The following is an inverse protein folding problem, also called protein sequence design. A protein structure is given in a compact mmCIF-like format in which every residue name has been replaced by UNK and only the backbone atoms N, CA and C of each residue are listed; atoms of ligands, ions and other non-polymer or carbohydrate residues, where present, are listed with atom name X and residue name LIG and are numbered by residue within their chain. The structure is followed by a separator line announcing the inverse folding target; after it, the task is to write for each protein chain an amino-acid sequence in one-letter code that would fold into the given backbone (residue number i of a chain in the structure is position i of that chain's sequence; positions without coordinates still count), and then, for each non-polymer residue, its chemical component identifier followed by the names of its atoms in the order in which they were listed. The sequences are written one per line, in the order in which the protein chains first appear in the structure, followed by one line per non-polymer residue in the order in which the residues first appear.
data_IF_873606849232
#
_entry.id   IF_873606849232
#
_cell.length_a   1.000
_cell.length_b   1.000
_cell.length_c   1.000
_cell.angle_alpha   90.00
_cell.angle_beta   90.00
_cell.angle_gamma   90.00
#
_symmetry.space_group_name_H-M   'P 1'
#
loop_
_entity.id
_entity.type
_entity.pdbx_description
1 polymer ?
#
# COMPACT_ATOMS: atom_id res chain seq x y z
N UNK A 1 -24.80 -1.50 18.14
CA UNK A 1 -24.29 -0.86 16.75
C UNK A 1 -23.38 0.30 17.51
N UNK A 2 -22.11 0.89 16.43
CA UNK A 2 -21.55 2.03 17.24
C UNK A 2 -22.27 3.64 17.17
N UNK A 3 -22.59 3.37 18.35
CA UNK A 3 -22.84 5.46 18.82
C UNK A 3 -21.94 6.61 18.53
N UNK A 4 -22.23 7.02 17.52
CA UNK A 4 -20.93 7.92 17.56
C UNK A 4 -21.26 9.25 15.85
N UNK A 5 -21.31 10.06 16.35
CA UNK A 5 -21.71 11.55 15.54
C UNK A 5 -20.67 10.90 14.29
N UNK A 6 -20.13 10.35 14.19
CA UNK A 6 -19.04 10.63 12.59
C UNK A 6 -19.28 9.18 11.94
N UNK A 7 -20.17 9.23 11.61
CA UNK A 7 -20.42 8.26 9.65
C UNK A 7 -19.54 9.07 8.83
N UNK A 8 -18.24 7.88 8.97
CA UNK A 8 -17.34 7.97 7.91
C UNK A 8 -17.55 8.43 6.48
N UNK A 9 -19.03 7.95 6.11
CA UNK A 9 -20.04 7.63 4.84
C UNK A 9 -20.91 8.84 4.79
N UNK A 10 -21.01 10.10 4.32
CA UNK A 10 -21.63 10.98 4.52
C UNK A 10 -23.12 10.59 3.49
N UNK A 11 -24.17 11.04 3.75
CA UNK A 11 -25.89 10.68 2.67
C UNK A 11 -25.32 10.71 1.03
N UNK A 12 -24.39 11.66 0.82
CA UNK A 12 -23.93 12.35 -0.27
C UNK A 12 -23.09 11.00 -1.16
N UNK A 13 -22.91 10.16 -0.58
CA UNK A 13 -22.04 8.83 -1.13
C UNK A 13 -23.35 7.93 -2.13
N UNK A 14 -24.66 8.07 -1.64
CA UNK A 14 -25.47 7.75 -2.28
C UNK A 14 -26.08 8.26 -3.55
N UNK A 15 -26.36 9.62 -3.35
CA UNK A 15 -26.37 10.63 -4.62
C UNK A 15 -25.25 10.23 -5.48
N UNK A 16 -24.11 10.17 -5.36
CA UNK A 16 -22.70 10.04 -6.34
C UNK A 16 -22.67 8.27 -6.78
N UNK A 17 -23.62 7.50 -5.61
CA UNK A 17 -23.87 6.46 -6.19
C UNK A 17 -24.79 6.25 -7.46
N UNK A 18 -25.75 7.04 -7.05
CA UNK A 18 -27.35 6.96 -8.22
C UNK A 18 -26.79 7.51 -9.42
N UNK A 19 -26.04 8.64 -9.44
CA UNK A 19 -25.41 9.37 -10.29
C UNK A 19 -24.59 8.45 -11.34
N UNK A 20 -23.44 8.33 -10.35
CA UNK A 20 -22.80 6.94 -11.14
C UNK A 20 -23.16 5.80 -11.78
N UNK A 21 -24.14 5.00 -11.19
CA UNK A 21 -24.06 4.36 -11.94
C UNK A 21 -25.72 4.48 -13.09
N UNK A 22 -26.21 5.70 -13.06
CA UNK A 22 -27.05 6.08 -14.13
C UNK A 22 -25.99 6.66 -15.27
N UNK A 23 -25.00 7.24 -15.20
CA UNK A 23 -24.31 7.85 -15.72
C UNK A 23 -23.90 6.09 -17.12
N UNK A 24 -23.33 5.13 -16.05
CA UNK A 24 -23.44 4.11 -16.71
C UNK A 24 -24.09 3.48 -17.27
N UNK A 25 -25.00 3.65 -17.21
CA UNK A 25 -26.47 2.51 -17.87
C UNK A 25 -26.99 2.00 -17.21
N UNK A 26 -26.42 1.93 -15.41
CA UNK A 26 -26.56 0.31 -15.08
C UNK A 26 -27.47 0.48 -13.52
N UNK A 27 -28.39 1.79 -13.26
CA UNK A 27 -28.73 1.82 -12.57
C UNK A 27 -30.02 1.43 -12.37
N UNK A 28 -30.27 0.12 -11.77
CA UNK A 28 -31.79 -0.50 -11.24
C UNK A 28 -32.13 -0.16 -9.94
N UNK A 29 -33.84 -0.56 -9.75
CA UNK A 29 -33.73 -0.39 -8.85
C UNK A 29 -34.97 -1.89 -8.21
N UNK A 30 -35.14 -2.48 -7.48
CA UNK A 30 -36.22 -3.30 -6.92
C UNK A 30 -37.34 -2.71 -6.10
N UNK A 31 -38.49 -3.19 -6.95
CA UNK A 31 -39.38 -2.52 -6.58
C UNK A 31 -40.11 -3.68 -5.30
N UNK A 32 -40.73 -2.52 -4.05
CA UNK A 32 -40.62 -3.62 -2.76
C UNK A 32 -41.91 -3.14 -2.19
N UNK A 33 -42.73 -2.08 -2.51
CA UNK A 33 -43.84 -1.85 -2.14
C UNK A 33 -44.42 -1.28 -3.35
N UNK A 34 -45.50 -1.47 -3.68
CA UNK A 34 -46.23 -0.73 -4.64
C UNK A 34 -47.79 -0.56 -4.33
N UNK A 35 -48.45 0.71 -4.57
CA UNK A 35 -49.50 1.35 -4.01
C UNK A 35 -50.03 0.45 -2.40
N UNK A 36 -49.08 0.53 -1.60
CA UNK A 36 -48.78 0.21 0.26
C UNK A 36 -49.05 -1.37 0.07
N UNK A 37 -49.39 -2.32 -0.87
CA UNK A 37 -48.76 -3.38 -0.95
C UNK A 37 -47.45 -4.43 -1.25
N UNK A 38 -46.97 -5.05 -0.55
CA UNK A 38 -45.57 -5.49 -0.71
C UNK A 38 -45.47 -6.45 -1.33
N UNK A 39 -44.48 -5.90 -2.71
CA UNK A 39 -44.26 -6.75 -3.82
C UNK A 39 -43.77 -8.21 -3.70
N UNK A 40 -44.49 -9.48 -3.58
CA UNK A 40 -43.96 -10.50 -3.37
C UNK A 40 -42.81 -11.05 -4.06
N UNK A 41 -42.39 -10.52 -5.69
CA UNK A 41 -41.50 -11.54 -6.51
C UNK A 41 -40.33 -10.28 -6.64
N UNK A 42 -39.00 -10.42 -6.50
CA UNK A 42 -37.87 -9.96 -7.02
C UNK A 42 -37.99 -9.41 -8.58
N UNK A 43 -38.05 -8.29 -8.53
CA UNK A 43 -38.27 -7.82 -9.49
C UNK A 43 -37.07 -5.98 -9.79
N UNK A 44 -36.03 -6.05 -10.51
CA UNK A 44 -35.24 -4.94 -10.54
C UNK A 44 -35.58 -4.49 -12.02
N UNK A 45 -36.00 -2.96 -11.92
CA UNK A 45 -36.16 -2.10 -12.79
C UNK A 45 -35.25 -1.21 -13.35
N UNK A 46 -34.75 -0.68 -14.53
CA UNK A 46 -33.67 -0.19 -14.79
C UNK A 46 -34.12 1.09 -15.04
N UNK A 47 -33.17 2.26 -14.18
CA UNK A 47 -33.91 3.75 -14.24
C UNK A 47 -33.53 4.30 -15.64
N UNK A 48 -34.38 5.16 -16.48
CA UNK A 48 -34.28 5.61 -17.62
C UNK A 48 -34.19 7.22 -17.70
N UNK A 49 -34.63 7.89 -16.79
CA UNK A 49 -34.10 8.95 -16.66
C UNK A 49 -33.99 9.47 -15.03
N UNK A 50 -33.19 10.36 -14.68
CA UNK A 50 -32.97 10.61 -13.41
C UNK A 50 -32.16 12.42 -13.40
N UNK A 51 -33.01 13.06 -13.02
CA UNK A 51 -32.53 14.42 -12.88
C UNK A 51 -31.10 14.64 -11.91
N UNK A 52 -30.50 15.58 -12.11
CA UNK A 52 -29.42 15.72 -10.88
C UNK A 52 -29.59 16.39 -9.66
N UNK A 53 -29.28 15.28 -8.85
CA UNK A 53 -29.27 15.46 -7.70
C UNK A 53 -28.25 16.51 -6.93
N UNK A 54 -29.01 17.66 -7.35
CA UNK A 54 -27.93 19.33 -6.78
C UNK A 54 -28.12 19.86 -5.58
N UNK A 55 -29.19 19.89 -4.77
CA UNK A 55 -29.37 20.11 -3.52
C UNK A 55 -30.03 18.81 -2.44
N UNK A 56 -29.89 18.84 -1.52
CA UNK A 56 -30.72 17.57 -0.46
C UNK A 56 -31.94 18.18 0.25
N UNK A 57 -32.75 18.95 -0.66
CA UNK A 57 -34.35 19.15 0.01
C UNK A 57 -35.30 18.71 -0.61
N UNK A 58 -36.14 18.10 0.47
CA UNK A 58 -37.38 17.04 0.17
C UNK A 58 -38.32 17.67 -1.19
N UNK A 59 -38.53 16.97 -2.07
CA UNK A 59 -37.86 15.66 -2.53
C UNK A 59 -36.26 15.79 -2.93
N UNK A 60 -35.25 14.81 -2.40
CA UNK A 60 -33.84 14.98 -3.08
C UNK A 60 -33.72 14.79 -4.39
N UNK A 61 -34.63 13.90 -5.03
CA UNK A 61 -34.69 13.60 -6.79
C UNK A 61 -36.11 14.99 -7.15
N UNK A 62 -35.71 15.75 -8.02
CA UNK A 62 -36.87 16.29 -8.54
C UNK A 62 -38.22 15.44 -9.49
N UNK A 63 -36.86 14.79 -10.64
CA UNK A 63 -37.40 13.63 -11.67
C UNK A 63 -37.01 12.90 -11.77
N UNK A 64 -37.57 11.23 -11.60
CA UNK A 64 -37.02 9.76 -11.88
C UNK A 64 -37.93 8.94 -12.64
N UNK A 65 -37.65 9.00 -13.88
CA UNK A 65 -38.56 7.41 -14.82
C UNK A 65 -37.84 6.12 -14.33
N UNK A 66 -38.93 5.28 -14.19
CA UNK A 66 -37.87 3.46 -13.88
C UNK A 66 -39.01 2.63 -15.24
N UNK A 67 -38.47 1.76 -15.87
CA UNK A 67 -38.49 1.60 -16.89
C UNK A 67 -39.98 0.44 -16.41
N UNK A 68 -41.10 0.47 -17.00
CA UNK A 68 -42.52 -0.24 -16.97
C UNK A 68 -42.77 0.07 -15.64
N UNK A 69 -42.71 1.61 -15.10
CA UNK A 69 -43.37 2.17 -14.16
C UNK A 69 -44.31 2.90 -14.60
N UNK A 70 -45.84 2.74 -13.97
CA UNK A 70 -46.80 2.53 -14.77
C UNK A 70 -47.42 4.07 -14.19
N UNK A 71 -46.53 4.83 -13.48
CA UNK A 71 -46.87 6.07 -12.67
C UNK A 71 -46.10 7.37 -13.49
N UNK A 72 -45.12 6.88 -14.38
CA UNK A 72 -44.50 7.69 -15.34
C UNK A 72 -43.24 8.81 -14.47
N UNK A 73 -43.06 9.89 -15.07
CA UNK A 73 -42.16 10.74 -14.12
C UNK A 73 -42.36 11.11 -13.21
N UNK A 74 -41.94 11.28 -11.77
CA UNK A 74 -42.18 11.44 -10.71
C UNK A 74 -40.68 12.15 -9.33
N UNK A 75 -41.40 12.32 -8.86
CA UNK A 75 -40.22 12.94 -7.84
C UNK A 75 -39.87 11.64 -6.73
N UNK A 76 -38.93 11.76 -6.09
CA UNK A 76 -38.04 10.71 -5.50
C UNK A 76 -37.16 10.83 -4.65
N UNK A 77 -37.65 10.45 -2.86
CA UNK A 77 -37.11 10.93 -2.16
C UNK A 77 -36.59 9.54 -1.68
N UNK A 78 -35.34 10.04 -0.93
CA UNK A 78 -33.76 9.06 -0.60
C UNK A 78 -33.56 8.72 0.84
N UNK A 79 -33.63 7.71 1.56
CA UNK A 79 -33.53 7.41 2.63
C UNK A 79 -32.80 6.75 3.15
N UNK A 80 -31.73 7.20 4.02
CA UNK A 80 -30.53 6.61 4.78
C UNK A 80 -31.64 5.28 6.58
N UNK A 81 -30.71 4.37 6.91
CA UNK A 81 -31.14 4.19 7.99
C UNK A 81 -30.70 4.80 8.85
N UNK A 82 -29.94 6.17 9.21
CA UNK A 82 -29.94 6.95 10.07
C UNK A 82 -30.57 9.01 9.56
N UNK A 83 -31.67 8.80 8.31
CA UNK A 83 -32.47 9.90 8.35
C UNK A 83 -33.77 9.90 9.15
N UNK A 84 -33.79 10.60 9.96
CA UNK A 84 -35.14 11.10 10.98
C UNK A 84 -35.79 11.39 9.84
N UNK A 85 -37.27 10.71 9.58
CA UNK A 85 -38.57 11.46 9.33
C UNK A 85 -39.19 11.93 9.81
N UNK A 86 -38.45 13.63 10.28
CA UNK A 86 -39.96 14.39 10.74
C UNK A 86 -40.24 15.43 9.76
N UNK A 87 -40.38 15.30 8.69
CA UNK A 87 -40.47 16.42 7.57
C UNK A 87 -41.83 16.48 7.72
N UNK A 88 -42.72 14.96 7.66
CA UNK A 88 -43.85 14.76 7.21
C UNK A 88 -45.21 15.47 8.70
N UNK A 89 -43.86 15.51 9.72
CA UNK A 89 -44.64 16.07 11.49
C UNK A 89 -44.44 17.48 11.45
N UNK A 90 -43.75 18.68 10.67
CA UNK A 90 -43.92 20.02 10.76
C UNK A 90 -45.17 20.45 9.99
N UNK A 91 -45.59 21.40 10.46
CA UNK A 91 -47.10 22.18 9.93
C UNK A 91 -46.58 23.13 8.01
N UNK A 92 -45.41 23.35 8.25
CA UNK A 92 -44.27 24.10 7.34
C UNK A 92 -44.16 22.97 6.01
N UNK A 93 -43.59 21.68 6.00
CA UNK A 93 -43.63 20.26 4.96
C UNK A 93 -45.06 20.09 4.74
N UNK A 94 -46.03 19.62 5.53
CA UNK A 94 -47.10 19.10 5.12
C UNK A 94 -47.17 19.39 3.95
N UNK A 95 -47.35 20.74 3.00
CA UNK A 95 -47.97 21.03 1.70
C UNK A 95 -46.72 20.71 0.89
N UNK A 96 -45.86 20.62 0.90
CA UNK A 96 -44.38 20.28 -0.05
C UNK A 96 -44.62 18.66 -0.11
N UNK A 97 -45.06 17.69 1.45
CA UNK A 97 -45.45 16.28 1.26
C UNK A 97 -46.84 15.96 1.03
N UNK A 98 -47.38 17.08 0.50
CA UNK A 98 -48.64 16.69 -0.41
C UNK A 98 -48.59 17.10 -2.10
N UNK A 99 -47.99 17.60 -1.77
CA UNK A 99 -47.72 17.83 -3.68
C UNK A 99 -46.71 16.77 -3.85
N UNK A 100 -45.61 16.20 -3.43
CA UNK A 100 -45.17 14.99 -3.53
C UNK A 100 -45.91 13.74 -3.57
N UNK A 101 -47.21 13.37 -3.12
CA UNK A 101 -47.72 12.64 -2.84
C UNK A 101 -49.13 12.92 -3.91
N UNK A 102 -49.36 13.64 -4.59
CA UNK A 102 -50.03 13.88 -5.40
C UNK A 102 -49.74 13.87 -7.32
N UNK A 103 -48.25 13.91 -7.15
CA UNK A 103 -46.93 13.40 -7.89
C UNK A 103 -47.33 12.04 -7.89
N UNK A 104 -47.64 11.39 -7.16
CA UNK A 104 -47.42 9.89 -7.23
C UNK A 104 -45.55 9.58 -6.91
N UNK A 105 -45.14 10.58 -6.11
CA UNK A 105 -44.05 10.46 -5.43
C UNK A 105 -43.09 9.18 -4.96
N UNK A 106 -42.06 8.64 -4.91
CA UNK A 106 -41.54 7.29 -4.46
C UNK A 106 -40.58 7.57 -3.27
N UNK A 107 -40.11 6.35 -3.07
CA UNK A 107 -39.05 6.25 -1.97
C UNK A 107 -37.88 5.42 -2.08
N UNK A 108 -37.03 5.63 -2.35
CA UNK A 108 -35.62 4.83 -2.27
C UNK A 108 -35.29 4.59 -1.13
N UNK A 109 -34.90 3.31 -0.95
CA UNK A 109 -33.81 3.04 0.53
C UNK A 109 -32.83 2.25 -0.03
N UNK A 110 -31.75 2.19 0.98
CA UNK A 110 -30.67 1.28 0.64
C UNK A 110 -30.70 -0.16 1.43
N UNK A 111 -31.59 0.02 2.53
CA UNK A 111 -31.53 -1.54 2.69
C UNK A 111 -33.17 -1.42 3.77
N UNK A 112 -33.83 -2.10 4.44
CA UNK A 112 -35.21 -2.64 4.79
C UNK A 112 -35.60 -2.46 6.06
N UNK A 113 -34.38 -1.86 6.88
CA UNK A 113 -34.52 -2.47 8.41
C UNK A 113 -35.27 -1.34 9.08
N UNK A 114 -36.08 -0.43 8.63
CA UNK A 114 -36.88 0.82 9.39
C UNK A 114 -37.60 1.42 8.49
N UNK A 115 -39.13 1.21 7.94
CA UNK A 115 -39.91 1.94 6.92
C UNK A 115 -40.63 2.62 8.62
N UNK A 116 -40.85 3.81 8.52
CA UNK A 116 -41.84 4.37 9.33
C UNK A 116 -43.22 3.91 9.26
N UNK A 117 -43.68 3.51 10.35
CA UNK A 117 -44.92 3.10 11.04
C UNK A 117 -45.39 3.83 10.66
N UNK A 118 -46.56 3.48 9.95
CA UNK A 118 -47.58 4.92 9.81
C UNK A 118 -47.93 5.35 8.10
N UNK A 119 -46.69 5.37 7.32
CA UNK A 119 -46.76 6.17 6.08
C UNK A 119 -47.70 5.25 5.30
N UNK A 120 -47.07 3.95 5.33
CA UNK A 120 -47.79 2.99 4.54
C UNK A 120 -48.76 2.72 4.57
N UNK A 121 -49.26 3.14 5.51
CA UNK A 121 -51.07 2.51 6.51
C UNK A 121 -51.44 3.64 5.45
N UNK A 122 -51.67 4.75 5.50
CA UNK A 122 -51.95 5.72 5.39
C UNK A 122 -52.14 6.52 3.92
N UNK A 123 -51.06 5.79 3.26
CA UNK A 123 -50.56 6.71 1.82
C UNK A 123 -50.26 5.41 0.44
N UNK A 124 -50.37 5.65 -0.50
CA UNK A 124 -50.06 4.40 -1.43
C UNK A 124 -48.56 5.13 -1.88
N UNK A 125 -47.70 4.94 -1.26
CA UNK A 125 -46.50 5.47 -1.27
C UNK A 125 -45.93 4.03 -2.19
N UNK A 126 -45.02 4.39 -3.13
CA UNK A 126 -44.22 2.86 -4.00
C UNK A 126 -42.83 3.10 -3.17
N UNK A 127 -41.96 1.97 -2.91
CA UNK A 127 -40.66 1.89 -1.88
C UNK A 127 -39.82 1.09 -3.32
N UNK A 128 -38.97 2.04 -3.07
CA UNK A 128 -37.64 1.44 -3.99
C UNK A 128 -36.34 0.79 -2.92
N UNK A 129 -35.68 -0.45 -3.42
CA UNK A 129 -34.67 -0.34 -3.13
C UNK A 129 -33.31 -0.53 -4.10
N UNK A 130 -32.06 0.07 -3.51
CA UNK A 130 -31.11 -0.25 -4.34
C UNK A 130 -30.06 -1.32 -3.94
N UNK A 131 -29.72 -1.45 -4.74
CA UNK A 131 -28.59 -2.92 -5.05
C UNK A 131 -27.49 -2.87 -4.09
N UNK A 132 -28.16 -3.64 -2.95
CA UNK A 132 -26.82 -3.28 -1.28
C UNK A 132 -25.63 -3.84 -1.87
N UNK A 133 -25.46 -4.62 -2.56
CA UNK A 133 -24.43 -5.73 -3.00
C UNK A 133 -23.00 -4.80 -3.84
N UNK A 134 -23.30 -4.31 -4.56
CA UNK A 134 -23.14 -3.05 -6.05
C UNK A 134 -22.68 -1.97 -4.92
N UNK A 135 -23.83 -1.35 -4.57
CA UNK A 135 -23.79 0.26 -3.57
C UNK A 135 -22.50 -0.27 -2.63
N UNK A 136 -22.60 -1.27 -2.16
CA UNK A 136 -21.04 -1.78 -0.80
C UNK A 136 -19.63 -1.67 -1.88
N UNK A 137 -19.78 -2.33 -3.06
CA UNK A 137 -18.59 -2.52 -3.90
C UNK A 137 -18.33 -1.15 -4.61
N UNK A 138 -19.18 -0.16 -4.89
CA UNK A 138 -18.98 1.16 -5.15
C UNK A 138 -18.40 1.81 -4.07
N UNK A 139 -18.75 1.70 -3.26
CA UNK A 139 -18.38 2.25 -1.42
C UNK A 139 -16.94 2.12 -1.03
N UNK A 140 -16.68 0.72 -1.54
CA UNK A 140 -15.18 0.10 -1.05
C UNK A 140 -14.56 0.53 -2.10
N UNK A 141 -14.41 0.41 -3.26
CA UNK A 141 -13.41 0.86 -4.58
C UNK A 141 -13.31 2.43 -4.76
N UNK A 142 -13.91 3.50 -3.84
CA UNK A 142 -13.93 4.72 -4.01
C UNK A 142 -13.08 4.95 -2.82
N UNK A 143 -13.81 4.09 -1.18
CA UNK A 143 -12.42 4.44 -0.01
C UNK A 143 -11.17 3.54 -0.95
N UNK A 144 -11.02 2.28 -1.33
CA UNK A 144 -9.27 2.20 -1.90
C UNK A 144 -8.81 3.28 -2.79
N UNK A 145 -9.66 3.89 -3.63
CA UNK A 145 -8.75 4.58 -4.84
C UNK A 145 -8.85 5.94 -3.83
N UNK A 146 -9.44 6.37 -2.41
CA UNK A 146 -9.23 7.55 -1.82
C UNK A 146 -7.85 7.16 -1.21
N UNK A 147 -7.83 6.47 -0.70
CA UNK A 147 -6.63 5.70 0.58
C UNK A 147 -5.42 5.64 -0.23
N UNK A 148 -5.36 5.09 -1.70
CA UNK A 148 -4.16 5.27 -2.48
C UNK A 148 -3.95 6.28 -2.70
N UNK A 149 -4.85 7.50 -3.05
CA UNK A 149 -4.86 9.00 -3.43
C UNK A 149 -4.25 9.71 -2.20
N UNK A 150 -4.55 9.20 -1.24
CA UNK A 150 -4.16 10.21 0.22
C UNK A 150 -2.30 9.26 0.25
N UNK A 151 -2.22 8.06 0.15
CA UNK A 151 -0.48 7.24 0.57
C UNK A 151 0.21 8.02 -0.41
N UNK A 152 -0.29 8.21 -1.83
CA UNK A 152 0.64 8.76 -2.82
C UNK A 152 0.79 10.24 -2.38
N UNK A 153 -0.29 11.00 -2.13
CA UNK A 153 0.08 12.33 -1.54
C UNK A 153 1.01 13.18 -0.06
N UNK A 154 1.06 11.34 0.30
CA UNK A 154 1.76 12.04 1.32
C UNK A 154 3.54 11.42 1.40
N UNK A 155 3.69 10.72 0.24
CA UNK A 155 4.82 9.70 0.16
C UNK A 155 6.06 10.49 0.08
N UNK A 156 6.52 11.00 1.04
CA UNK A 156 8.28 11.47 0.99
C UNK A 156 8.64 10.03 1.04
N UNK A 157 9.82 10.42 -0.09
CA UNK A 157 10.96 9.33 -0.01
C UNK A 157 11.01 8.80 0.82
N UNK A 158 10.90 7.39 0.98
CA UNK A 158 11.32 6.43 1.85
C UNK A 158 12.72 5.96 1.87
N UNK A 159 13.14 5.44 2.95
CA UNK A 159 14.34 5.06 2.70
C UNK A 159 13.78 3.49 3.44
N UNK A 160 14.45 2.43 2.49
CA UNK A 160 14.20 0.93 3.05
C UNK A 160 15.68 0.22 3.28
N UNK A 161 15.85 -0.36 4.15
CA UNK A 161 16.92 -1.23 5.02
C UNK A 161 16.82 -2.40 4.07
N UNK A 162 17.23 -3.34 3.51
CA UNK A 162 17.45 -4.79 3.01
C UNK A 162 18.55 -5.83 3.22
N UNK A 163 18.42 -6.38 2.95
CA UNK A 163 19.96 -7.44 3.49
C UNK A 163 20.28 -8.20 2.04
N UNK A 164 21.44 -7.95 1.51
CA UNK A 164 22.10 -8.76 0.17
C UNK A 164 22.02 -10.28 0.51
N UNK A 165 21.20 -10.55 -0.22
CA UNK A 165 20.87 -12.20 -0.36
C UNK A 165 21.61 -12.54 -1.03
N UNK A 166 21.82 -14.07 -1.65
CA UNK A 166 22.74 -14.12 -2.57
C UNK A 166 22.19 -14.38 -3.84
N UNK A 167 21.12 -14.10 -4.25
CA UNK A 167 20.33 -13.30 -5.37
C UNK A 167 21.62 -12.42 -5.83
N UNK A 168 21.66 -11.45 -4.58
CA UNK A 168 22.31 -9.81 -5.00
C UNK A 168 23.45 -9.72 -5.88
N UNK A 169 24.33 -11.18 -5.87
CA UNK A 169 26.19 -10.54 -6.40
C UNK A 169 26.51 -12.35 -7.37
N UNK A 170 25.07 -13.05 -7.71
CA UNK A 170 25.25 -13.93 -7.77
C UNK A 170 26.26 -13.64 -9.65
N UNK A 171 27.38 -14.98 -10.05
CA UNK A 171 28.01 -14.62 -10.52
C UNK A 171 26.75 -15.61 -12.37
N UNK A 172 26.36 -15.02 -12.41
CA UNK A 172 25.51 -15.67 -13.82
C UNK A 172 24.61 -14.26 -14.19
N UNK A 173 24.03 -14.54 -15.26
CA UNK A 173 23.07 -13.19 -15.87
C UNK A 173 21.90 -12.80 -14.92
N UNK A 174 21.31 -12.87 -14.50
CA UNK A 174 20.48 -12.64 -13.69
C UNK A 174 20.22 -11.85 -12.14
N UNK A 175 21.56 -11.88 -11.52
CA UNK A 175 21.62 -11.30 -10.28
C UNK A 175 20.93 -10.14 -9.99
N UNK A 176 20.49 -9.70 -9.13
CA UNK A 176 19.34 -8.18 -9.08
C UNK A 176 20.46 -6.95 -9.09
N UNK A 177 21.85 -7.16 -8.23
CA UNK A 177 23.01 -6.04 -8.70
C UNK A 177 22.62 -5.52 -10.35
N UNK A 178 22.72 -6.38 -11.32
CA UNK A 178 22.77 -6.70 -12.73
C UNK A 178 21.67 -6.22 -13.34
N UNK A 179 20.37 -6.65 -12.70
CA UNK A 179 19.34 -6.81 -13.59
C UNK A 179 18.61 -5.91 -12.76
N UNK A 180 18.86 -5.04 -12.05
CA UNK A 180 17.84 -3.82 -11.93
C UNK A 180 16.75 -4.77 -10.81
N UNK A 181 16.67 -5.85 -10.50
CA UNK A 181 15.02 -6.69 -10.21
C UNK A 181 15.73 -7.16 -8.99
N UNK A 182 14.84 -6.82 -7.88
CA UNK A 182 14.32 -7.49 -6.84
C UNK A 182 13.00 -7.79 -6.67
N UNK A 183 13.06 -8.90 -5.48
CA UNK A 183 11.87 -9.39 -5.04
C UNK A 183 12.13 -9.22 -3.33
N UNK A 184 11.45 -8.63 -2.01
CA UNK A 184 11.27 -8.48 -1.34
C UNK A 184 10.99 -9.91 -0.94
N UNK A 185 11.66 -10.51 0.30
CA UNK A 185 11.34 -12.01 1.40
C UNK A 185 10.35 -12.02 1.96
N UNK A 186 9.77 -10.46 1.89
CA UNK A 186 8.44 -10.53 2.82
C UNK A 186 7.39 -9.58 2.73
N UNK A 187 6.46 -9.71 3.35
CA UNK A 187 5.17 -8.50 2.91
C UNK A 187 5.06 -7.49 2.27
N UNK A 188 5.76 -6.65 2.05
CA UNK A 188 6.16 -5.70 0.96
C UNK A 188 5.15 -5.33 0.32
N UNK A 189 4.00 -4.52 0.11
CA UNK A 189 2.96 -4.98 -0.90
C UNK A 189 2.98 -3.08 -1.68
N UNK A 190 2.27 -3.24 -2.79
CA UNK A 190 2.05 -1.73 -3.32
C UNK A 190 2.37 -0.54 -2.64
N UNK A 191 2.06 -0.64 -1.58
CA UNK A 191 1.99 1.03 -0.38
C UNK A 191 3.42 0.96 0.11
N UNK A 192 3.94 0.09 0.26
CA UNK A 192 5.57 0.22 0.67
C UNK A 192 6.44 0.82 0.10
N UNK A 193 6.49 0.46 -0.97
CA UNK A 193 7.49 0.54 -1.70
C UNK A 193 7.15 1.67 -3.62
N UNK A 194 7.75 2.66 -3.57
CA UNK A 194 7.19 3.39 -4.39
C UNK A 194 8.29 3.69 -5.38
N UNK A 195 8.13 4.11 -6.39
CA UNK A 195 9.10 5.47 -7.23
C UNK A 195 9.87 6.47 -6.66
N UNK A 196 11.15 6.54 -6.70
CA UNK A 196 12.05 7.33 -5.92
C UNK A 196 12.52 7.30 -4.46
N UNK A 197 11.94 5.67 -3.97
CA UNK A 197 12.25 5.44 -2.66
C UNK A 197 13.84 5.15 -2.89
N UNK A 198 14.72 5.25 -1.80
CA UNK A 198 15.58 5.07 -1.46
C UNK A 198 15.51 3.42 -1.34
N UNK A 199 16.77 2.65 -1.60
CA UNK A 199 17.11 1.52 -0.95
C UNK A 199 18.56 0.89 -0.72
N UNK A 200 18.53 0.47 0.28
CA UNK A 200 20.00 0.37 0.38
C UNK A 200 19.99 -1.83 0.84
N UNK A 201 20.93 -1.69 0.27
CA UNK A 201 21.49 -3.20 0.42
C UNK A 201 22.40 -3.48 1.57
N UNK A 202 22.41 -4.04 2.04
CA UNK A 202 23.51 -4.32 3.39
C UNK A 202 24.27 -5.56 3.36
N UNK A 203 25.39 -5.46 3.49
CA UNK A 203 26.29 -6.73 3.52
C UNK A 203 26.99 -6.59 4.74
N UNK A 204 27.01 -7.96 5.50
CA UNK A 204 27.52 -7.65 6.57
C UNK A 204 28.41 -9.50 6.61
N UNK A 205 29.56 -9.29 7.40
CA UNK A 205 30.37 -10.46 7.39
C UNK A 205 31.13 -10.59 8.47
N UNK A 206 31.82 -11.94 9.37
CA UNK A 206 32.26 -12.26 10.22
C UNK A 206 31.54 -12.77 11.66
N UNK A 207 30.26 -13.03 11.40
CA UNK A 207 29.05 -13.78 11.99
C UNK A 207 28.14 -14.18 10.64
N UNK A 208 27.50 -15.16 11.91
CA UNK A 208 26.64 -16.08 11.06
C UNK A 208 25.00 -15.34 11.78
N UNK A 209 23.74 -15.98 11.06
CA UNK A 209 22.49 -15.45 11.29
C UNK A 209 22.02 -15.81 12.79
N UNK A 210 22.76 -16.99 13.00
CA UNK A 210 22.14 -18.05 14.18
C UNK A 210 22.99 -17.65 15.46
N UNK A 211 24.28 -16.96 15.56
CA UNK A 211 25.34 -16.33 16.20
C UNK A 211 24.83 -14.92 16.54
N UNK A 212 24.43 -13.89 15.39
CA UNK A 212 23.60 -12.67 15.58
C UNK A 212 22.25 -12.81 16.40
N UNK A 213 21.54 -13.54 16.16
CA UNK A 213 20.35 -13.88 16.60
C UNK A 213 20.26 -14.09 17.60
N UNK A 214 21.29 -15.16 18.25
CA UNK A 214 21.54 -15.32 19.70
C UNK A 214 22.21 -14.44 20.68
N UNK A 215 23.00 -14.12 20.50
CA UNK A 215 23.66 -13.02 20.95
C UNK A 215 22.49 -11.82 21.46
N UNK A 216 21.64 -11.09 20.89
CA UNK A 216 20.94 -10.56 20.49
C UNK A 216 19.81 -10.57 21.55
N UNK A 217 19.26 -12.06 21.39
CA UNK A 217 17.83 -12.24 21.39
C UNK A 217 18.24 -12.86 22.95
N UNK A 218 19.12 -13.61 23.53
CA UNK A 218 19.61 -13.87 24.82
C UNK A 218 20.41 -12.70 25.76
N UNK A 219 21.09 -12.21 25.06
CA UNK A 219 22.34 -11.41 25.86
C UNK A 219 22.39 -9.76 25.65
N UNK A 220 21.14 -9.50 24.50
CA UNK A 220 20.78 -7.95 24.28
C UNK A 220 22.42 -7.07 24.06
N UNK A 221 22.98 -8.35 23.25
CA UNK A 221 24.21 -7.89 22.99
C UNK A 221 24.54 -7.58 21.19
N UNK A 222 25.57 -7.34 21.23
CA UNK A 222 26.17 -6.91 19.45
C UNK A 222 26.75 -8.49 19.47
N UNK A 223 27.21 -9.17 18.63
CA UNK A 223 28.29 -9.80 18.22
C UNK A 223 29.91 -9.18 18.20
N UNK A 224 30.68 -9.40 18.77
CA UNK A 224 31.68 -8.57 18.60
C UNK A 224 32.66 -8.54 17.22
N UNK A 225 32.75 -10.00 16.67
CA UNK A 225 32.91 -10.11 15.00
C UNK A 225 32.03 -9.64 14.42
N UNK A 226 31.08 -9.21 14.66
CA UNK A 226 29.98 -9.08 12.97
C UNK A 226 30.78 -7.33 12.89
N UNK A 227 31.10 -7.45 11.51
CA UNK A 227 30.88 -5.94 11.19
C UNK A 227 30.30 -5.66 9.62
N UNK A 228 29.64 -4.34 9.50
CA UNK A 228 29.24 -3.67 8.11
C UNK A 228 30.28 -4.03 6.96
N UNK A 229 30.24 -4.90 6.26
CA UNK A 229 31.14 -5.00 4.89
C UNK A 229 30.63 -3.89 3.85
N UNK A 230 29.97 -3.72 3.36
CA UNK A 230 29.11 -3.05 2.17
C UNK A 230 27.65 -2.40 2.57
N UNK A 231 27.39 -1.22 1.98
CA UNK A 231 26.41 -0.52 1.15
C UNK A 231 26.03 -0.35 0.04
N UNK A 232 25.50 -0.71 -0.59
CA UNK A 232 24.76 -0.37 -2.09
C UNK A 232 23.38 0.43 -1.94
N UNK A 233 23.58 1.26 -2.46
CA UNK A 233 22.44 2.57 -2.47
C UNK A 233 21.84 2.48 -3.69
N UNK A 234 20.62 2.68 -3.81
CA UNK A 234 19.82 2.10 -5.49
C UNK A 234 18.59 3.52 -4.71
N UNK A 235 17.35 3.74 -6.07
CA UNK A 235 16.23 4.26 -6.37
C UNK A 235 15.35 3.45 -7.27
N UNK A 236 14.32 3.35 -6.20
CA UNK A 236 13.43 2.76 -7.36
C UNK A 236 12.74 3.07 -8.11
N UNK A 237 12.93 2.48 -9.85
CA UNK A 237 12.48 2.88 -11.02
C UNK A 237 11.02 2.86 -11.23
N UNK A 238 10.51 1.31 -10.45
CA UNK A 238 9.31 1.09 -10.79
C UNK A 238 8.76 0.22 -9.79
N UNK A 239 7.27 0.55 -9.13
CA UNK A 239 6.57 0.16 -8.32
C UNK A 239 6.96 -1.28 -7.63
N UNK A 240 6.82 -1.45 -6.33
CA UNK A 240 6.53 -2.58 -6.49
C UNK A 240 5.28 -3.33 -6.67
N UNK A 241 4.90 -4.36 -7.61
CA UNK A 241 3.99 -4.76 -8.46
C UNK A 241 3.73 -6.79 -8.19
N UNK A 242 2.79 -7.07 -8.26
CA UNK A 242 2.64 -8.46 -8.55
C UNK A 242 3.32 -9.08 -9.56
N UNK A 243 3.90 -10.14 -9.27
CA UNK A 243 4.32 -10.70 -11.14
C UNK A 243 3.87 -11.07 -11.69
N UNK A 244 2.51 -11.39 -11.57
CA UNK A 244 1.25 -11.28 -12.96
C UNK A 244 1.37 -9.85 -13.53
N UNK A 245 1.24 -8.93 -12.92
CA UNK A 245 1.11 -7.23 -13.34
C UNK A 245 2.59 -7.05 -14.47
N UNK A 246 3.96 -7.60 -14.10
CA UNK A 246 5.08 -7.22 -13.67
C UNK A 246 5.28 -8.25 -15.30
N UNK A 247 5.20 -9.49 -15.60
CA UNK A 247 4.99 -10.53 -16.32
C UNK A 247 4.17 -9.79 -17.79
N UNK A 248 3.03 -9.41 -17.31
CA UNK A 248 1.75 -9.08 -18.46
C UNK A 248 2.53 -7.55 -18.66
N UNK A 249 3.22 -6.89 -18.25
CA UNK A 249 3.57 -5.75 -18.93
C UNK A 249 4.66 -6.12 -19.84
N UNK A 250 5.55 -6.46 -19.24
CA UNK A 250 6.82 -7.19 -20.39
C UNK A 250 6.58 -8.20 -21.22
N UNK A 251 5.33 -8.78 -21.22
CA UNK A 251 4.51 -9.91 -22.25
C UNK A 251 5.51 -11.37 -22.01
N UNK A 252 5.74 -11.67 -21.26
CA UNK A 252 6.30 -12.61 -20.60
C UNK A 252 5.20 -13.69 -19.70
N UNK A 253 5.56 -15.41 -19.78
CA UNK A 253 4.92 -16.03 -18.84
C UNK A 253 4.78 -15.70 -17.29
N UNK A 254 4.26 -15.77 -17.24
CA UNK A 254 4.21 -15.73 -14.97
C UNK A 254 5.35 -16.91 -14.71
N UNK A 255 5.50 -17.89 -14.93
CA UNK A 255 6.45 -18.92 -15.41
C UNK A 255 7.53 -18.75 -15.71
N UNK A 256 8.32 -17.71 -16.64
CA UNK A 256 9.48 -17.45 -16.69
C UNK A 256 10.48 -16.94 -15.71
N UNK A 257 11.21 -17.40 -15.59
CA UNK A 257 11.97 -17.36 -14.24
C UNK A 257 12.53 -15.90 -14.00
N UNK A 258 12.26 -15.08 -12.95
CA UNK A 258 12.80 -13.72 -12.93
C UNK A 258 14.12 -13.28 -12.08
N UNK A 259 14.38 -14.31 -11.48
CA UNK A 259 16.19 -14.90 -9.95
C UNK A 259 16.56 -16.12 -10.47
N UNK A 260 17.81 -15.77 -10.46
CA UNK A 260 18.61 -16.99 -10.05
C UNK A 260 18.12 -18.23 -9.99
N UNK A 261 17.77 -18.65 -8.45
CA UNK A 261 17.46 -19.20 -7.46
C UNK A 261 15.30 -20.07 -8.30
N UNK A 262 14.92 -19.14 -9.40
CA UNK A 262 14.20 -19.90 -10.18
C UNK A 262 14.30 -20.61 -11.46
N UNK A 263 15.85 -20.40 -11.89
CA UNK A 263 16.39 -21.29 -12.99
C UNK A 263 16.53 -22.49 -12.40
N UNK A 264 16.67 -23.47 -14.01
CA UNK A 264 16.93 -24.91 -13.36
C UNK A 264 18.17 -25.38 -12.48
N UNK A 265 19.53 -24.46 -12.83
CA UNK A 265 20.65 -24.44 -12.78
C UNK A 265 20.60 -23.79 -11.10
N UNK A 266 19.81 -23.03 -10.69
CA UNK A 266 19.60 -22.14 -9.50
C UNK A 266 18.85 -23.48 -8.44
N UNK A 267 17.71 -23.83 -8.99
CA UNK A 267 16.92 -25.18 -8.66
C UNK A 267 17.56 -26.19 -7.94
N UNK A 268 19.21 -26.66 -8.48
CA UNK A 268 20.08 -27.58 -8.08
C UNK A 268 20.93 -27.23 -7.16
N UNK A 269 21.13 -25.95 -6.91
CA UNK A 269 22.18 -25.35 -6.23
C UNK A 269 21.90 -25.56 -4.68
N UNK A 270 22.66 -26.46 -4.20
CA UNK A 270 23.01 -26.63 -2.15
C UNK A 270 22.77 -26.01 -1.94
N UNK A 271 23.27 -24.56 -1.99
CA UNK A 271 23.67 -24.00 -1.22
C UNK A 271 21.85 -22.92 -1.24
N UNK A 272 20.85 -22.91 -1.92
CA UNK A 272 19.98 -22.52 -1.82
C UNK A 272 18.74 -23.58 -1.26
N UNK A 273 18.60 -22.60 0.28
CA UNK A 273 17.70 -23.29 0.95
C UNK A 273 16.22 -22.97 1.13
N UNK A 274 15.23 -24.19 0.66
CA UNK A 274 13.96 -23.91 0.71
C UNK A 274 13.26 -24.27 -0.66
N UNK A 275 13.28 -25.35 -1.03
CA UNK A 275 12.01 -25.41 -2.23
C UNK A 275 11.17 -25.75 -1.89
N UNK A 276 10.24 -24.77 -3.03
CA UNK A 276 8.91 -24.89 -3.40
C UNK A 276 8.77 -25.66 -4.61
N UNK A 277 7.71 -26.53 -4.32
CA UNK A 277 7.54 -27.57 -5.90
C UNK A 277 7.00 -26.50 -7.09
N UNK A 278 6.63 -25.70 -6.88
CA UNK A 278 6.20 -24.99 -7.71
C UNK A 278 6.77 -24.12 -9.20
N UNK A 279 8.43 -24.01 -8.19
CA UNK A 279 9.35 -23.04 -9.21
C UNK A 279 9.25 -21.93 -9.08
N UNK A 280 8.13 -21.28 -8.54
CA UNK A 280 7.71 -19.84 -8.70
C UNK A 280 7.66 -19.49 -7.32
N UNK A 281 8.69 -18.41 -6.83
CA UNK A 281 9.25 -18.53 -5.64
C UNK A 281 9.08 -17.27 -4.76
N UNK A 282 8.32 -16.66 -5.61
CA UNK A 282 8.49 -15.04 -5.10
C UNK A 282 7.43 -14.21 -6.10
N UNK A 283 6.42 -13.67 -5.29
CA UNK A 283 5.63 -13.26 -5.66
C UNK A 283 5.07 -11.33 -6.25
N UNK A 284 6.13 -11.02 -5.93
CA UNK A 284 6.25 -9.67 -6.29
C UNK A 284 7.41 -9.44 -6.67
N UNK A 285 7.50 -7.83 -7.55
CA UNK A 285 8.55 -7.60 -8.51
C UNK A 285 8.80 -6.01 -7.69
N UNK A 286 10.23 -5.50 -7.89
CA UNK A 286 10.12 -4.28 -7.95
C UNK A 286 11.54 -3.69 -8.58
N UNK A 287 11.29 -3.21 -9.91
CA UNK A 287 12.66 -2.30 -10.42
C UNK A 287 13.49 -1.21 -9.82
N UNK A 288 14.88 -1.03 -9.50
CA UNK A 288 15.77 0.06 -9.55
C UNK A 288 16.84 0.37 -9.72
N UNK A 289 17.26 1.49 -9.76
CA UNK A 289 18.80 1.64 -10.41
C UNK A 289 19.75 1.84 -9.22
N UNK A 290 20.98 1.42 -9.61
CA UNK A 290 22.37 1.57 -8.38
C UNK A 290 22.81 3.72 -8.46
N UNK A 291 22.81 3.84 -7.51
CA UNK A 291 22.92 5.87 -7.05
C UNK A 291 24.45 5.53 -6.91
N UNK A 292 24.15 4.36 -5.44
CA UNK A 292 26.15 4.88 -5.18
C UNK A 292 26.33 3.41 -4.52
N UNK A 293 27.60 2.74 -4.20
CA UNK A 293 27.94 1.44 -3.39
C UNK A 293 29.10 2.07 -2.81
N UNK A 294 28.92 1.57 -1.47
CA UNK A 294 30.11 2.04 -0.57
C UNK A 294 30.88 0.08 -0.07
N UNK A 295 32.32 0.75 -0.82
CA UNK A 295 32.55 -0.73 -0.50
C UNK A 295 33.96 -1.01 0.88
N UNK A 296 34.32 -2.14 1.19
CA UNK A 296 35.19 -2.24 2.25
C UNK A 296 35.32 -1.49 3.40
N UNK A 297 34.15 -1.34 4.04
CA UNK A 297 33.81 -0.22 5.34
C UNK A 297 34.21 -0.78 6.56
N UNK A 298 34.25 -2.42 6.65
CA UNK A 298 34.80 -2.85 7.50
C UNK A 298 34.55 -2.37 9.26
N UNK A 299 33.47 -1.87 9.12
CA UNK A 299 33.30 -0.74 10.59
C UNK A 299 32.50 -2.37 11.15
N UNK A 300 32.65 -2.14 12.89
CA UNK A 300 32.31 -3.04 13.35
C UNK A 300 30.88 -2.70 14.08
N UNK A 301 30.13 -3.77 13.97
CA UNK A 301 28.80 -3.59 14.42
C UNK A 301 28.35 -2.80 15.69
N UNK A 302 29.41 -3.36 16.83
CA UNK A 302 29.30 -3.33 18.25
C UNK A 302 29.71 -1.28 17.99
N UNK A 303 30.61 -1.17 17.63
CA UNK A 303 30.84 0.49 17.71
C UNK A 303 30.28 1.57 17.13
N UNK A 304 29.62 0.60 15.80
CA UNK A 304 28.77 1.78 15.35
C UNK A 304 27.65 1.71 16.47
N UNK A 305 27.41 0.64 16.83
CA UNK A 305 26.16 0.66 17.68
C UNK A 305 26.15 1.54 18.81
N UNK A 306 27.29 2.62 19.33
CA UNK A 306 27.34 3.26 19.97
C UNK A 306 26.97 4.28 19.58
N UNK A 307 27.16 5.13 18.39
CA UNK A 307 26.56 6.20 17.56
C UNK A 307 25.75 5.71 17.31
N UNK A 308 25.39 4.56 16.18
CA UNK A 308 24.17 4.58 16.03
C UNK A 308 23.28 3.51 16.13
N UNK A 309 22.68 2.96 17.46
CA UNK A 309 22.10 2.47 18.05
C UNK A 309 20.54 1.71 17.07
N UNK A 310 19.99 2.83 16.68
CA UNK A 310 18.62 2.75 16.15
C UNK A 310 19.00 2.41 14.56
N UNK A 311 20.24 2.28 13.95
CA UNK A 311 20.62 1.69 12.34
C UNK A 311 20.82 0.24 12.77
N UNK A 312 21.68 0.31 14.15
CA UNK A 312 22.32 -1.53 14.17
C UNK A 312 21.06 -1.88 14.41
N UNK A 313 20.42 -1.62 15.14
CA UNK A 313 18.92 -2.42 15.44
C UNK A 313 18.20 -2.82 13.99
N UNK A 314 18.26 -1.93 13.47
CA UNK A 314 16.99 -2.28 12.30
C UNK A 314 18.29 -3.05 11.07
N UNK A 315 19.50 -2.86 11.21
CA UNK A 315 20.24 -3.90 10.39
C UNK A 315 20.18 -5.69 11.41
N UNK A 316 20.23 -5.81 12.64
CA UNK A 316 19.73 -6.71 13.31
C UNK A 316 18.12 -7.32 12.62
N UNK A 317 17.14 -6.52 12.93
CA UNK A 317 15.95 -7.09 12.41
C UNK A 317 15.42 -7.53 10.78
N UNK A 318 16.59 -6.88 10.08
CA UNK A 318 16.06 -7.42 8.43
C UNK A 318 17.25 -8.55 8.69
N UNK A 319 18.46 -8.53 8.98
CA UNK A 319 19.43 -9.87 9.42
C UNK A 319 18.38 -11.31 9.80
N UNK A 320 17.80 -11.24 10.52
CA UNK A 320 17.41 -12.03 12.26
C UNK A 320 15.74 -12.62 11.29
N UNK A 321 14.75 -11.64 10.76
CA UNK A 321 13.98 -12.28 10.55
C UNK A 321 13.25 -11.39 9.42
N UNK A 322 13.00 -9.94 9.66
CA UNK A 322 11.94 -8.98 8.70
C UNK A 322 12.31 -8.90 6.99
N UNK A 323 13.19 -9.51 6.58
CA UNK A 323 13.88 -9.30 5.50
C UNK A 323 14.27 -7.95 4.50
N UNK A 324 13.05 -7.11 5.66
CA UNK A 324 13.32 -5.27 4.89
C UNK A 324 12.49 -4.63 5.88
N UNK A 325 13.06 -2.95 6.14
CA UNK A 325 12.84 -2.53 7.16
C UNK A 325 13.31 -0.85 6.86
N UNK A 326 11.75 0.25 6.74
CA UNK A 326 12.01 1.12 6.46
C UNK A 326 12.43 1.95 7.49
N UNK A 327 13.58 2.97 7.25
CA UNK A 327 14.29 3.84 8.04
C UNK A 327 13.97 5.42 7.57
N UNK A 328 14.06 6.41 8.69
CA UNK A 328 13.53 7.58 8.88
C UNK A 328 15.34 8.64 8.27
N UNK A 329 14.70 9.41 7.24
CA UNK A 329 15.80 10.36 6.58
C UNK A 329 16.81 10.51 7.56
N UNK A 330 16.41 11.40 8.48
CA UNK A 330 17.22 11.44 9.51
C UNK A 330 18.31 10.55 9.99
N UNK A 331 17.92 9.17 10.03
CA UNK A 331 18.81 8.09 10.44
C UNK A 331 19.85 7.80 9.05
N UNK A 332 18.73 7.90 7.97
CA UNK A 332 20.21 7.67 6.79
C UNK A 332 20.92 8.65 6.38
N UNK A 333 21.00 9.98 6.61
CA UNK A 333 21.96 10.90 6.83
C UNK A 333 22.77 10.77 7.85
N UNK A 334 22.34 10.48 9.70
CA UNK A 334 23.73 10.08 9.95
C UNK A 334 24.43 9.03 9.98
N UNK A 335 23.53 8.17 8.98
CA UNK A 335 24.09 6.91 8.69
C UNK A 335 25.49 7.05 8.01
N UNK A 336 25.15 7.96 6.49
CA UNK A 336 26.22 8.16 5.58
C UNK A 336 27.10 9.10 6.13
N UNK A 337 26.77 10.17 7.32
CA UNK A 337 27.90 11.26 7.33
C UNK A 337 28.50 10.53 8.94
N UNK A 338 28.55 8.82 9.26
CA UNK A 338 29.07 8.82 10.30
C UNK A 338 30.11 7.48 9.21
N UNK A 339 29.92 6.94 8.01
CA UNK A 339 30.51 6.53 7.26
C UNK A 339 31.28 7.21 6.26
N UNK A 340 31.21 8.44 6.21
CA UNK A 340 32.25 9.61 5.60
C UNK A 340 33.04 9.52 6.51
N UNK A 341 33.15 9.65 7.89
CA UNK A 341 34.02 10.63 9.02
C UNK A 341 34.78 9.40 9.39
N UNK A 342 34.06 8.13 9.21
CA UNK A 342 35.00 6.35 9.58
C UNK A 342 35.72 6.70 8.30
N UNK A 343 35.46 6.82 7.08
CA UNK A 343 36.41 6.35 6.13
C UNK A 343 37.32 7.37 6.01
N UNK A 344 37.26 8.80 6.26
CA UNK A 344 38.46 9.59 6.53
C UNK A 344 39.17 9.42 7.49
N UNK A 345 38.73 9.05 8.59
CA UNK A 345 39.54 8.81 9.63
C UNK A 345 40.57 7.42 8.67
N UNK A 346 39.87 6.55 8.45
CA UNK A 346 40.89 5.36 8.23
C UNK A 346 42.26 5.91 7.20
N UNK A 347 41.56 6.99 6.16
CA UNK A 347 42.60 8.01 5.09
C UNK A 347 43.69 8.55 5.84
N UNK A 348 42.95 8.80 6.81
CA UNK A 348 44.10 10.11 7.49
C UNK A 348 45.18 9.13 8.48
N UNK A 349 44.97 7.69 9.22
CA UNK A 349 45.76 6.97 10.01
C UNK A 349 46.67 6.62 8.76
N UNK A 350 46.35 6.19 7.78
CA UNK A 350 47.04 5.60 7.05
C UNK A 350 48.07 6.30 6.09
N UNK A 351 47.51 7.92 6.05
CA UNK A 351 48.73 8.70 5.46
C UNK A 351 49.76 8.85 6.72
N UNK A 352 49.30 8.84 8.01
CA UNK A 352 49.98 9.24 8.78
C UNK A 352 51.16 7.89 9.24
N UNK A 353 50.68 6.69 9.28
CA UNK A 353 51.72 5.67 8.71
C UNK A 353 52.64 5.51 8.11
N UNK A 354 51.85 5.95 6.94
CA UNK A 354 52.92 5.83 5.48
C UNK A 354 53.81 7.05 6.11
N UNK A 355 53.88 8.19 6.51
CA UNK A 355 54.53 9.22 6.91
C UNK A 355 55.46 8.53 7.73
N UNK A 356 55.42 7.70 8.80
CA UNK A 356 56.04 7.78 10.37
C UNK A 356 57.19 6.47 9.31
N UNK A 357 56.77 5.76 8.55
CA UNK A 357 57.74 4.67 7.39
C UNK A 357 58.19 5.45 6.93
N UNK A 358 58.39 6.49 6.12
CA UNK A 358 59.14 7.50 5.02
C UNK A 358 60.40 7.92 6.15
N UNK A 359 60.00 8.65 7.26
CA UNK A 359 61.03 9.10 8.22
C UNK A 359 62.17 7.93 8.99
N UNK A 360 61.54 6.87 8.93
CA UNK A 360 62.69 5.69 9.05
C UNK A 360 64.09 5.50 7.75
N UNK A 361 63.21 5.66 6.60
CA UNK A 361 64.20 5.57 5.74
C UNK A 361 65.21 6.37 4.88
N UNK A 362 64.98 7.43 5.89
CA UNK A 362 66.27 8.31 5.48
C UNK A 362 67.59 8.74 6.31
N UNK A 363 67.87 7.74 7.27
CA UNK A 363 68.99 7.74 7.95
C UNK A 363 69.97 6.59 8.08
N UNK A 364 70.27 5.89 6.57
CA UNK A 364 71.25 5.35 5.79
C UNK A 364 71.76 5.17 4.85
N UNK A 365 72.52 6.38 4.36
CA UNK A 365 73.60 6.82 3.38
C UNK A 365 74.56 7.00 4.14
N UNK A 366 75.78 6.40 4.20
CA UNK A 366 77.23 6.38 4.02
C UNK A 366 77.73 7.23 4.02
N UNK A 367 79.32 7.91 4.66
CA UNK A 367 79.95 7.03 3.50
C UNK A 367 81.41 6.40 4.01
N UNK A 368 81.79 5.30 2.99
CA UNK A 368 83.34 4.82 3.04
C UNK A 368 83.97 5.57 3.60
N UNK A 369 85.07 4.96 3.86
CA UNK A 369 86.64 5.09 4.00
C UNK A 369 87.40 3.78 3.61
N UNK A 370 88.44 4.14 2.53
CA UNK A 370 89.00 3.04 2.28
C UNK A 370 90.47 3.36 2.95
#
# INVERSE_FOLDING_TARGET
MPYGTWAFLHETVIYEYLMHRFNENQLRLRHIIINGLKEPKERWLKVTNLQDITNTRFPDINSITIKKDTKGERPAEVKFTTSMFDYHRSKHHVKIYNEFVEKNGCIIVLKHDTLPKGILDKQLIDVFQLDESDFTSFARENFVRFLNRQIRSHQHNKTWLMIQSKNFYEDNKLAASQSNRWCPTDNLTVFDLSIDDKIIFIRTKGASKQNVNMFWSRHRMIYSEWFLSELWIGKVTSPIQSRKEYCDIYGWEVTTPLWYDETEIGRIDKKITQRKSTGIRWNRVFEFKKVQELKNLNIQMNQMNEYLPEFVHAVIDIYTGKGSREISTDLYVSVMEYIAGYTNGIKENLLVSALDTSELKLTESTPFFH
#
